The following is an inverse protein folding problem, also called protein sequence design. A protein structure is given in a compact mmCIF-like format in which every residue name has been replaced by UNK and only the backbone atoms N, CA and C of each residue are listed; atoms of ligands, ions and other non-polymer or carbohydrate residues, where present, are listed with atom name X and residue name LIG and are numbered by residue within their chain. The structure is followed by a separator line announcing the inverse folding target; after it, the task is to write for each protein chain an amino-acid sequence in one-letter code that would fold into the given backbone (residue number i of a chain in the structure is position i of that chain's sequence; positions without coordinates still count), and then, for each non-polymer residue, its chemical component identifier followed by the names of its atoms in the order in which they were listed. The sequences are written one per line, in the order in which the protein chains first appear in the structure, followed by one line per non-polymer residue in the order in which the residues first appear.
data_IF_756551542754
#
_entry.id   IF_756551542754
#
_cell.length_a   1.000
_cell.length_b   1.000
_cell.length_c   1.000
_cell.angle_alpha   90.00
_cell.angle_beta   90.00
_cell.angle_gamma   90.00
#
_symmetry.space_group_name_H-M   'P 1'
#
loop_
_entity.id
_entity.type
_entity.pdbx_description
1 polymer ?
#
# COMPACT_ATOMS: atom_id res chain seq x y z
N UNK A 1 42.00 -19.19 13.47
CA UNK A 1 41.39 -17.91 12.31
C UNK A 1 40.07 -17.34 12.30
N UNK A 2 39.98 -16.43 12.57
CA UNK A 2 38.29 -16.02 12.56
C UNK A 2 37.64 -15.50 11.27
N UNK A 3 36.41 -15.97 10.93
CA UNK A 3 36.69 -16.21 9.58
C UNK A 3 35.60 -14.71 9.21
N UNK A 4 36.17 -13.83 8.42
CA UNK A 4 35.62 -12.46 7.98
C UNK A 4 34.50 -12.05 6.92
N UNK A 5 33.86 -13.81 6.73
CA UNK A 5 32.98 -13.90 5.88
C UNK A 5 31.71 -13.24 5.57
N UNK A 6 31.52 -11.71 5.17
CA UNK A 6 30.59 -10.78 5.34
C UNK A 6 28.80 -11.76 5.50
N UNK A 7 28.33 -11.69 6.15
CA UNK A 7 27.24 -12.39 6.24
C UNK A 7 26.29 -12.08 5.61
N UNK A 8 26.16 -10.28 5.02
CA UNK A 8 25.11 -9.55 4.08
C UNK A 8 25.52 -10.43 2.49
N UNK A 9 26.99 -10.98 2.20
CA UNK A 9 27.18 -11.52 0.55
C UNK A 9 26.35 -12.69 0.66
N UNK A 10 25.48 -13.23 1.24
CA UNK A 10 25.09 -14.24 1.26
C UNK A 10 23.29 -14.46 1.28
N UNK A 11 23.05 -13.29 1.46
CA UNK A 11 21.30 -12.42 1.22
C UNK A 11 20.92 -12.21 0.21
N UNK A 12 21.95 -11.69 -0.70
CA UNK A 12 21.62 -11.40 -2.28
C UNK A 12 21.74 -12.93 -3.41
N UNK A 13 22.20 -13.50 -2.72
CA UNK A 13 22.32 -14.86 -3.62
C UNK A 13 21.11 -15.96 -2.97
N UNK A 14 20.43 -15.94 -2.32
CA UNK A 14 19.11 -16.26 -1.91
C UNK A 14 17.94 -15.58 -2.43
N UNK A 15 18.27 -14.51 -2.97
CA UNK A 15 16.93 -14.13 -4.00
C UNK A 15 16.07 -15.27 -5.11
N UNK A 16 15.07 -15.99 -4.23
CA UNK A 16 14.60 -17.15 -4.68
C UNK A 16 13.36 -16.09 -5.70
N UNK A 17 13.13 -16.36 -6.61
CA UNK A 17 12.41 -16.03 -7.54
C UNK A 17 10.74 -16.32 -7.08
N UNK A 18 10.01 -15.20 -6.81
CA UNK A 18 8.20 -15.34 -6.24
C UNK A 18 7.81 -16.55 -7.33
N UNK A 19 7.33 -17.67 -7.37
CA UNK A 19 6.67 -18.01 -7.86
C UNK A 19 5.53 -17.04 -8.94
N UNK A 20 5.08 -17.24 -10.11
CA UNK A 20 4.50 -16.28 -11.25
C UNK A 20 2.87 -16.36 -10.53
N UNK A 21 2.67 -17.06 -9.86
CA UNK A 21 1.47 -17.49 -9.36
C UNK A 21 1.37 -16.52 -8.09
N UNK A 22 1.62 -16.46 -7.14
CA UNK A 22 2.03 -16.32 -6.02
C UNK A 22 2.28 -14.27 -5.93
N UNK A 23 3.09 -14.35 -6.88
CA UNK A 23 3.44 -12.73 -7.16
C UNK A 23 2.24 -12.35 -7.72
N UNK A 24 1.15 -12.46 -8.35
CA UNK A 24 0.04 -11.86 -9.17
C UNK A 24 -1.07 -12.08 -7.57
N UNK A 25 -0.85 -13.37 -6.94
CA UNK A 25 -1.78 -13.11 -5.99
C UNK A 25 -1.74 -12.23 -4.53
N UNK A 26 -0.48 -12.10 -4.62
CA UNK A 26 0.00 -10.42 -3.96
C UNK A 26 -0.22 -9.43 -4.15
N UNK A 27 0.35 -8.99 -5.36
CA UNK A 27 -0.10 -8.09 -5.96
C UNK A 27 -1.68 -7.62 -6.05
N UNK A 28 -2.14 -8.22 -6.51
CA UNK A 28 -3.92 -8.31 -5.61
C UNK A 28 -4.35 -7.03 -4.59
N UNK A 29 -3.99 -8.30 -3.67
CA UNK A 29 -4.32 -8.16 -2.22
C UNK A 29 -3.12 -6.11 -1.57
N UNK A 30 -2.24 -6.40 -2.18
CA UNK A 30 -1.60 -5.09 -2.55
C UNK A 30 -2.42 -3.86 -2.96
N UNK A 31 -2.85 -4.05 -4.28
CA UNK A 31 -3.72 -3.07 -4.88
C UNK A 31 -5.16 -2.82 -4.02
N UNK A 32 -5.94 -3.54 -3.56
CA UNK A 32 -6.61 -3.55 -2.67
C UNK A 32 -6.36 -2.86 -1.58
N UNK A 33 -5.52 -2.79 -0.89
CA UNK A 33 -5.04 -2.40 0.17
C UNK A 33 -4.83 -0.76 0.19
N UNK A 34 -3.66 -0.54 -1.43
CA UNK A 34 -3.52 0.76 -1.34
C UNK A 34 -4.42 1.66 -1.85
N UNK A 35 -5.72 1.08 -2.67
CA UNK A 35 -7.34 1.81 -2.82
C UNK A 35 -7.92 1.91 -0.91
N UNK A 36 -7.62 1.26 -0.26
CA UNK A 36 -8.30 1.76 0.98
C UNK A 36 -7.82 2.34 1.79
N UNK A 37 -6.15 2.38 1.60
CA UNK A 37 -5.15 4.06 1.90
C UNK A 37 -5.66 4.85 1.70
N UNK A 38 -5.45 4.64 0.17
CA UNK A 38 -6.03 6.24 -0.67
C UNK A 38 -6.96 7.08 -0.26
N UNK A 39 -8.31 6.11 -0.22
CA UNK A 39 -9.87 6.34 0.14
C UNK A 39 -9.35 7.03 1.73
N UNK A 40 -8.57 5.79 2.46
CA UNK A 40 -8.53 7.33 3.71
C UNK A 40 -8.51 7.65 3.86
N UNK A 41 -6.69 8.36 2.70
CA UNK A 41 -6.56 9.61 3.09
C UNK A 41 -7.08 10.68 2.26
N UNK A 42 -8.08 10.33 1.33
CA UNK A 42 -8.80 11.43 0.61
C UNK A 42 -10.24 11.64 1.71
N UNK A 43 -10.50 10.79 2.31
CA UNK A 43 -11.87 10.95 3.53
C UNK A 43 -11.24 11.54 4.51
N UNK A 44 -10.27 11.07 5.07
CA UNK A 44 -9.50 11.71 6.33
C UNK A 44 -9.12 13.10 6.46
N UNK A 45 -8.99 13.76 5.07
CA UNK A 45 -8.53 15.11 4.23
C UNK A 45 -9.90 15.84 4.18
N UNK A 46 -10.30 16.07 5.66
CA UNK A 46 -11.31 17.04 5.82
C UNK A 46 -12.74 16.58 5.31
N UNK A 47 -13.14 14.90 5.74
CA UNK A 47 -14.67 14.99 5.86
C UNK A 47 -15.65 16.14 6.08
N UNK A 48 -15.51 16.96 7.41
CA UNK A 48 -16.06 18.16 7.66
C UNK A 48 -16.62 19.33 6.67
N UNK A 49 -15.44 19.28 5.77
CA UNK A 49 -15.60 19.95 4.68
C UNK A 49 -16.15 19.76 3.28
N UNK A 50 -16.49 18.09 2.99
CA UNK A 50 -16.70 17.51 1.72
C UNK A 50 -18.24 17.45 1.97
N UNK A 51 -18.47 17.14 3.33
CA UNK A 51 -20.16 16.46 3.53
C UNK A 51 -20.79 17.85 3.79
N UNK A 52 -20.19 18.65 4.76
CA UNK A 52 -20.81 20.56 4.65
C UNK A 52 -21.11 20.56 3.20
N UNK A 53 -20.15 21.00 2.56
CA UNK A 53 -19.95 21.55 1.14
C UNK A 53 -20.79 20.03 0.35
N UNK A 54 -21.53 19.43 0.29
CA UNK A 54 -21.68 18.10 -0.10
C UNK A 54 -23.60 18.73 0.23
N UNK A 55 -24.21 19.08 1.64
CA UNK A 55 -25.08 19.11 2.46
C UNK A 55 -25.83 20.46 1.92
N UNK A 56 -24.59 21.22 2.07
CA UNK A 56 -24.98 23.21 1.13
C UNK A 56 -25.04 22.74 -0.24
N UNK A 57 -24.10 22.09 -1.36
CA UNK A 57 -25.01 21.96 -2.70
C UNK A 57 -26.59 21.52 -2.50
N UNK A 58 -27.00 21.06 -2.18
CA UNK A 58 -28.26 20.48 -2.06
C UNK A 58 -29.50 21.41 -1.51
N UNK A 59 -29.00 22.44 -1.08
CA UNK A 59 -30.06 22.98 -0.64
C UNK A 59 -29.61 24.65 -1.19
N UNK A 60 -29.02 24.68 -2.39
CA UNK A 60 -29.31 25.77 -3.43
C UNK A 60 -30.19 24.96 -4.66
N UNK A 61 -31.41 24.50 -4.21
CA UNK A 61 -32.86 24.45 -4.71
C UNK A 61 -34.31 25.12 -3.86
#
# INVERSE_FOLDING_TARGET
MADTTNPFQQLNRNLKEVPPDMRKKVMNDIAIAKLILDMAVLVTSNYSSVISGMLKSNKRK
#
